data_IF_744396266997
#
_entry.id   IF_744396266997
#
_cell.length_a   1.000
_cell.length_b   1.000
_cell.length_c   1.000
_cell.angle_alpha   90.00
_cell.angle_beta   90.00
_cell.angle_gamma   90.00
#
_symmetry.space_group_name_H-M   'P 1'
#
loop_
_entity.id
_entity.type
_entity.pdbx_description
1 polymer ?
#
# COMPACT_ATOMS: atom_id res chain seq x y z
N UNK A 1 -17.70 -4.62 12.22
CA UNK A 1 -16.58 -3.92 12.52
C UNK A 1 -15.51 -4.45 11.80
N UNK A 2 -15.71 -4.45 11.00
CA UNK A 2 -14.21 -5.43 9.76
C UNK A 2 -13.37 -4.48 9.96
N UNK A 3 -12.51 -5.24 10.55
CA UNK A 3 -11.09 -4.61 11.19
C UNK A 3 -10.25 -5.23 9.85
N UNK A 4 -10.49 -4.65 8.51
CA UNK A 4 -9.58 -4.44 7.54
C UNK A 4 -8.33 -3.65 8.17
N UNK A 5 -7.75 -3.29 8.62
CA UNK A 5 -6.61 -2.67 9.05
C UNK A 5 -5.38 -3.30 9.18
N UNK A 6 -4.49 -2.65 8.40
CA UNK A 6 -2.74 -3.28 8.58
C UNK A 6 -1.99 -3.57 9.91
N UNK A 7 -2.89 -4.76 10.87
CA UNK A 7 -2.50 -5.10 12.28
C UNK A 7 -1.86 -6.57 12.39
N UNK A 8 -1.37 -6.73 12.86
CA UNK A 8 -0.89 -8.29 13.01
C UNK A 8 0.29 -8.80 12.43
N UNK A 9 1.09 -8.28 11.99
CA UNK A 9 1.66 -8.78 10.75
C UNK A 9 3.52 -9.19 11.63
N UNK A 10 3.99 -9.81 11.29
CA UNK A 10 4.95 -10.34 11.79
C UNK A 10 6.05 -9.09 11.76
N UNK A 11 6.44 -8.90 10.94
CA UNK A 11 7.36 -7.66 10.34
C UNK A 11 6.58 -6.43 9.82
N UNK A 12 7.51 -5.51 10.39
CA UNK A 12 7.06 -4.02 10.41
C UNK A 12 8.14 -3.44 9.84
N UNK A 13 8.16 -2.48 8.29
CA UNK A 13 9.10 -1.69 7.85
C UNK A 13 8.52 -0.31 7.55
N UNK A 14 9.15 0.93 7.63
CA UNK A 14 9.04 1.90 7.29
C UNK A 14 10.26 2.45 6.46
N UNK A 15 10.12 2.80 4.97
CA UNK A 15 10.84 3.68 4.40
C UNK A 15 10.75 4.77 4.16
N UNK A 16 10.87 6.17 5.00
CA UNK A 16 10.80 7.55 4.51
C UNK A 16 10.74 7.87 3.09
N UNK A 17 10.16 8.39 1.74
CA UNK A 17 10.58 8.86 0.65
C UNK A 17 10.54 10.44 0.57
N UNK A 18 9.67 11.18 2.09
CA UNK A 18 10.02 12.63 1.92
C UNK A 18 9.70 13.05 3.53
N UNK A 19 9.62 14.20 3.64
CA UNK A 19 9.45 15.32 5.12
C UNK A 19 7.67 14.58 5.40
N UNK A 20 6.96 14.24 4.37
CA UNK A 20 5.41 13.92 4.55
C UNK A 20 5.04 12.70 3.75
N UNK A 21 5.50 11.44 3.53
CA UNK A 21 5.26 10.61 2.91
C UNK A 21 6.37 9.47 3.29
N UNK A 22 6.11 8.46 3.24
CA UNK A 22 6.60 6.92 3.58
C UNK A 22 5.80 5.71 2.83
N UNK A 23 6.69 4.70 2.87
CA UNK A 23 6.08 3.16 2.43
C UNK A 23 6.23 2.64 3.76
N UNK A 24 4.97 2.22 4.35
CA UNK A 24 5.04 1.15 4.84
C UNK A 24 4.58 -0.06 4.77
N UNK A 25 5.10 -1.29 5.13
CA UNK A 25 5.74 -2.72 4.39
C UNK A 25 5.19 -3.51 6.32
N UNK A 26 3.91 -4.49 6.10
CA UNK A 26 4.18 -5.77 6.64
C UNK A 26 4.30 -6.92 6.18
N UNK A 27 4.84 -7.57 6.53
CA UNK A 27 4.85 -8.71 5.88
C UNK A 27 4.88 -10.20 7.10
N UNK A 28 4.00 -11.20 6.74
CA UNK A 28 3.98 -12.22 7.35
C UNK A 28 4.79 -13.70 6.96
N UNK A 29 5.59 -14.64 6.93
CA UNK A 29 5.69 -15.61 6.80
C UNK A 29 6.16 -17.00 7.01
N UNK A 30 5.43 -17.93 7.02
CA UNK A 30 5.43 -19.34 7.01
C UNK A 30 6.74 -20.59 6.01
N UNK A 31 8.02 -20.97 6.89
CA UNK A 31 8.98 -21.52 6.27
C UNK A 31 9.36 -20.58 5.23
N UNK A 32 9.49 -19.53 5.55
CA UNK A 32 9.93 -18.46 4.28
C UNK A 32 9.36 -18.13 3.24
N UNK A 33 7.90 -18.96 2.97
CA UNK A 33 6.78 -18.58 2.28
C UNK A 33 6.24 -17.08 2.78
N UNK A 34 5.57 -16.30 1.93
CA UNK A 34 4.81 -15.15 2.10
C UNK A 34 3.63 -15.58 2.46
N UNK A 35 3.06 -15.60 3.47
CA UNK A 35 1.17 -15.83 3.85
C UNK A 35 0.70 -14.96 3.57
N UNK A 36 0.61 -13.75 4.09
CA UNK A 36 0.47 -12.26 4.27
C UNK A 36 1.38 -10.83 4.19
N UNK A 37 1.14 -10.00 3.36
CA UNK A 37 1.88 -8.69 3.53
C UNK A 37 0.84 -7.41 3.36
N UNK A 38 1.74 -6.72 3.26
CA UNK A 38 1.11 -4.84 2.67
C UNK A 38 2.44 -4.25 2.34
N UNK A 39 2.23 -3.77 1.39
CA UNK A 39 2.91 -2.60 1.00
C UNK A 39 1.92 -1.46 0.81
N UNK A 40 2.48 0.06 1.61
CA UNK A 40 1.55 1.27 1.13
C UNK A 40 2.13 2.16 1.41
N UNK A 41 2.22 3.15 0.46
CA UNK A 41 2.45 4.89 0.24
C UNK A 41 1.72 5.13 1.52
N UNK A 42 1.80 6.16 2.20
CA UNK A 42 1.26 7.09 3.29
C UNK A 42 1.74 8.24 3.28
N UNK A 43 0.84 9.12 3.23
CA UNK A 43 0.92 10.63 3.19
C UNK A 43 0.81 11.53 4.92
N UNK A 44 1.85 12.16 5.30
CA UNK A 44 1.49 13.13 6.53
C UNK A 44 0.48 14.25 6.25
N UNK A 45 -0.32 14.45 6.88
CA UNK A 45 -1.56 14.91 6.92
C UNK A 45 -2.57 15.47 8.58
N UNK A 46 -3.07 16.39 8.67
CA UNK A 46 -3.74 16.58 9.71
C UNK A 46 -3.53 15.89 10.83
N UNK A 47 -2.63 15.25 11.17
CA UNK A 47 -1.33 15.04 12.00
C UNK A 47 -1.75 13.82 12.02
N UNK A 48 -2.30 13.07 11.21
CA UNK A 48 -1.66 11.46 10.62
C UNK A 48 -1.22 11.06 9.88
N UNK A 49 -0.92 9.54 9.04
CA UNK A 49 -0.82 8.91 8.58
C UNK A 49 -1.68 8.61 7.50
N UNK A 50 -1.84 9.08 6.32
CA UNK A 50 -3.07 8.65 5.08
C UNK A 50 -2.71 8.12 4.62
N UNK A 51 -3.65 6.76 3.98
CA UNK A 51 -3.06 6.17 2.83
C UNK A 51 -3.51 6.67 2.06
N UNK A 52 -2.82 6.31 0.70
CA UNK A 52 -2.59 6.47 -0.69
C UNK A 52 -2.44 5.85 -1.49
N UNK A 53 -2.25 4.48 -1.62
CA UNK A 53 -2.25 3.34 -2.25
C UNK A 53 -1.95 2.33 -1.35
N UNK A 54 -2.16 1.22 -1.41
CA UNK A 54 -2.10 0.09 -1.14
C UNK A 54 -2.05 -1.01 -1.77
N UNK A 55 -0.87 -2.01 -2.17
CA UNK A 55 -1.08 -3.39 -2.33
C UNK A 55 -1.12 -4.23 -1.20
N UNK A 56 -1.68 -5.53 -0.88
CA UNK A 56 -1.87 -6.46 -0.04
C UNK A 56 -2.60 -8.02 -0.35
N UNK A 57 -1.73 -8.72 0.32
CA UNK A 57 -2.48 -10.46 0.46
C UNK A 57 -2.86 -10.65 2.03
N UNK A 58 -3.87 -11.48 1.87
CA UNK A 58 -4.51 -11.34 2.88
C UNK A 58 -5.85 -12.66 2.97
N UNK A 59 -5.46 -14.01 2.40
CA UNK A 59 -6.41 -14.33 1.94
C UNK A 59 -7.37 -15.12 2.62
N UNK A 60 -6.70 -15.09 4.84
CA UNK A 60 -7.35 -15.24 5.44
C UNK A 60 -8.79 -14.63 6.33
N UNK A 61 -9.31 -13.35 5.70
CA UNK A 61 -10.06 -12.89 6.14
C UNK A 61 -10.99 -12.64 5.12
N UNK A 62 -12.31 -12.40 5.35
CA UNK A 62 -13.60 -12.58 4.55
C UNK A 62 -13.83 -11.17 3.77
N UNK A 63 -12.46 -10.04 3.56
CA UNK A 63 -12.46 -9.16 2.70
C UNK A 63 -11.10 -8.61 2.46
N UNK A 64 -10.56 -9.93 2.76
CA UNK A 64 -9.08 -9.77 2.03
C UNK A 64 -8.53 -10.55 0.75
N UNK A 65 -7.19 -9.51 0.09
CA UNK A 65 -7.39 -9.88 -1.21
C UNK A 65 -6.44 -10.98 -1.33
N UNK A 66 -6.63 -11.85 -2.38
CA UNK A 66 -5.75 -13.15 -2.66
C UNK A 66 -5.18 -12.87 -3.92
N UNK A 67 -4.29 -12.25 -3.95
CA UNK A 67 -3.54 -12.21 -5.36
C UNK A 67 -2.96 -13.16 -6.32
N UNK A 68 -2.80 -14.62 -5.75
CA UNK A 68 -2.86 -16.00 -6.38
C UNK A 68 -4.04 -15.95 -7.59
N UNK A 69 -5.22 -15.64 -7.17
CA UNK A 69 -6.60 -15.98 -7.73
C UNK A 69 -6.90 -14.78 -8.66
N UNK A 70 -6.91 -13.92 -7.85
CA UNK A 70 -7.37 -12.41 -8.24
C UNK A 70 -6.24 -11.29 -9.18
N UNK A 71 -5.31 -11.91 -8.61
CA UNK A 71 -3.99 -11.41 -9.44
C UNK A 71 -4.06 -10.10 -8.56
N UNK A 72 -2.35 -9.29 -8.89
CA UNK A 72 -1.99 -8.04 -8.16
C UNK A 72 -2.74 -6.91 -8.86
N UNK A 73 -3.32 -6.48 -7.49
CA UNK A 73 -3.96 -5.25 -7.36
C UNK A 73 -3.20 -3.72 -6.66
N UNK A 74 -3.61 -2.65 -7.12
CA UNK A 74 -3.22 -1.41 -6.31
C UNK A 74 -4.73 -0.66 -6.14
N UNK A 75 -4.78 -1.03 -4.59
CA UNK A 75 -5.89 0.09 -3.89
C UNK A 75 -5.76 1.25 -4.29
N UNK A 76 -6.19 2.26 -4.36
CA UNK A 76 -6.10 3.92 -4.71
C UNK A 76 -7.22 4.44 -3.41
N UNK A 77 -6.50 5.43 -2.71
CA UNK A 77 -7.44 5.91 -1.49
C UNK A 77 -7.62 7.20 -2.04
N UNK A 78 -9.02 8.00 -1.31
CA UNK A 78 -8.91 9.38 -1.41
C UNK A 78 -9.82 9.74 0.33
N UNK A 79 -9.91 10.75 0.57
CA UNK A 79 -10.58 11.15 1.72
C UNK A 79 -11.02 9.92 3.06
N UNK A 80 -9.67 9.46 3.05
CA UNK A 80 -9.46 7.42 4.05
C UNK A 80 -10.30 7.12 3.37
N UNK A 81 -10.98 7.07 2.64
CA UNK A 81 -11.74 6.00 1.86
C UNK A 81 -11.08 5.01 0.87
N UNK A 82 -11.17 3.84 0.62
CA UNK A 82 -11.01 2.99 -1.13
C UNK A 82 -11.98 3.98 -2.29
N UNK A 83 -10.89 4.79 -2.55
CA UNK A 83 -11.58 5.07 -3.85
C UNK A 83 -11.30 4.66 -5.52
N UNK A 84 -10.78 4.02 -6.29
CA UNK A 84 -11.00 2.93 -6.76
C UNK A 84 -9.48 1.58 -6.96
N UNK A 85 -9.48 0.65 -7.82
CA UNK A 85 -8.94 -0.46 -7.71
C UNK A 85 -7.99 -0.15 -9.47
N UNK A 86 -7.04 -0.93 -9.04
CA UNK A 86 -6.35 -0.64 -10.58
C UNK A 86 -5.39 -2.25 -10.56
N UNK A 87 -5.91 -2.85 -11.50
CA UNK A 87 -6.00 -4.17 -12.10
C UNK A 87 -4.95 -4.34 -12.70
N UNK A 88 -4.25 -3.58 -13.86
CA UNK A 88 -3.18 -3.85 -14.59
C UNK A 88 -1.88 -3.84 -14.62
N UNK A 89 -1.82 -4.73 -13.96
CA UNK A 89 -0.31 -5.54 -13.24
C UNK A 89 0.26 -6.68 -13.94
N UNK A 90 1.50 -6.97 -14.50
CA UNK A 90 1.69 -8.54 -14.75
C UNK A 90 1.42 -9.61 -13.81
N UNK A 91 1.14 -10.64 -13.92
CA UNK A 91 1.33 -11.87 -13.00
C UNK A 91 2.88 -11.81 -12.27
N UNK A 92 2.13 -11.32 -10.66
CA UNK A 92 4.03 -11.85 -10.17
C UNK A 92 3.38 -12.79 -8.71
N UNK A 93 4.53 -13.66 -8.59
CA UNK A 93 4.50 -14.58 -7.79
C UNK A 93 4.79 -14.00 -6.85
N UNK A 94 3.94 -14.81 -5.91
CA UNK A 94 3.52 -14.56 -4.08
C UNK A 94 4.87 -13.99 -3.10
N UNK A 95 5.73 -14.78 -3.23
CA UNK A 95 7.42 -14.49 -2.95
C UNK A 95 8.32 -13.49 -3.22
N UNK A 96 7.39 -12.94 -4.60
CA UNK A 96 8.14 -11.75 -5.33
C UNK A 96 7.80 -10.46 -5.39
N UNK A 97 6.22 -10.52 -4.82
CA UNK A 97 4.87 -9.49 -4.49
C UNK A 97 5.62 -8.13 -3.80
N UNK A 98 6.02 -8.24 -2.56
CA UNK A 98 6.74 -7.35 -1.66
C UNK A 98 7.26 -6.26 -2.18
N UNK A 99 8.25 -7.01 -2.93
CA UNK A 99 9.74 -6.30 -3.36
C UNK A 99 9.14 -5.58 -4.70
N UNK A 100 8.33 -6.21 -5.74
CA UNK A 100 7.43 -5.74 -6.75
C UNK A 100 6.54 -4.60 -6.57
N UNK A 101 6.12 -4.71 -5.30
CA UNK A 101 5.10 -3.59 -5.16
C UNK A 101 5.89 -2.45 -4.69
N UNK A 102 7.24 -2.77 -3.72
CA UNK A 102 7.98 -1.88 -3.04
C UNK A 102 8.17 -0.94 -4.14
N UNK A 103 8.99 -1.42 -5.13
CA UNK A 103 9.85 -1.17 -6.35
C UNK A 103 9.11 0.04 -7.13
N UNK A 104 7.56 -0.70 -7.62
CA UNK A 104 6.64 0.19 -8.12
C UNK A 104 6.28 1.16 -7.32
N UNK A 105 5.85 1.40 -6.08
CA UNK A 105 5.58 2.44 -5.60
C UNK A 105 6.86 3.62 -5.75
N UNK A 106 8.07 3.20 -5.12
CA UNK A 106 9.12 4.12 -5.23
C UNK A 106 9.31 4.66 -6.69
N UNK A 107 9.17 3.83 -7.51
CA UNK A 107 9.41 4.42 -9.02
C UNK A 107 8.20 5.34 -9.37
N UNK A 108 6.62 5.12 -8.94
CA UNK A 108 5.92 6.06 -9.37
C UNK A 108 5.23 7.03 -8.12
N UNK A 109 5.74 7.24 -6.88
CA UNK A 109 5.71 7.82 -5.61
C UNK A 109 5.19 9.13 -6.28
N UNK A 110 6.04 9.90 -7.18
CA UNK A 110 5.96 11.41 -7.48
C UNK A 110 4.57 11.71 -7.68
N UNK A 111 4.43 10.78 -9.00
CA UNK A 111 3.41 11.07 -9.60
C UNK A 111 2.08 10.38 -8.93
N UNK A 112 2.25 9.60 -8.25
CA UNK A 112 1.01 8.98 -7.09
C UNK A 112 0.80 10.05 -6.18
N UNK A 113 1.90 11.02 -5.36
CA UNK A 113 1.81 11.84 -4.79
C UNK A 113 1.15 13.30 -5.08
N UNK A 114 1.68 13.46 -6.41
CA UNK A 114 0.97 14.62 -7.22
C UNK A 114 -0.31 14.22 -7.26
N UNK A 115 -1.06 13.19 -7.74
CA UNK A 115 -2.65 13.21 -7.54
C UNK A 115 -2.78 13.29 -6.00
N UNK A 116 -2.68 12.68 -5.63
CA UNK A 116 -3.37 12.67 -3.91
C UNK A 116 -3.19 14.19 -3.39
N UNK A 117 -2.25 14.89 -3.46
CA UNK A 117 -1.87 16.21 -3.22
C UNK A 117 -3.08 17.52 -4.12
N UNK A 118 -3.07 17.07 -4.99
CA UNK A 118 -4.41 17.74 -6.18
C UNK A 118 -5.37 17.87 -5.59
N UNK A 119 -5.96 16.36 -5.05
CA UNK A 119 -7.55 15.51 -4.88
C UNK A 119 -7.77 16.66 -3.53
N UNK A 120 -6.76 17.06 -2.27
CA UNK A 120 -6.43 17.10 -1.25
C UNK A 120 -5.91 18.81 -0.82
N UNK A 121 -6.17 19.25 -2.11
CA UNK A 121 -5.43 20.69 -1.89
C UNK A 121 -4.07 20.72 -1.26
N UNK A 122 -3.51 20.57 -1.41
CA UNK A 122 -2.25 20.78 -0.78
C UNK A 122 -1.42 21.51 -1.39
N UNK A 123 -0.56 22.52 -0.88
CA UNK A 123 0.18 23.83 -2.04
C UNK A 123 1.25 23.14 -2.28
N UNK A 124 2.01 23.53 -3.03
CA UNK A 124 3.63 23.50 -3.47
C UNK A 124 4.11 23.20 -1.94
N UNK A 125 4.27 24.79 -1.62
CA UNK A 125 4.87 25.36 -0.51
C UNK A 125 4.84 24.37 1.21
N UNK A 126 3.94 23.57 1.12
CA UNK A 126 3.42 22.87 2.23
C UNK A 126 4.33 21.18 1.98
N UNK A 127 5.28 21.18 0.81
CA UNK A 127 5.81 19.92 0.57
C UNK A 127 7.12 19.84 1.71
#
# INVERSE_FOLDING_TARGET
>A
MDDDGPQGYEQEFTTVINRRSQIRIGLSTEKGDVTRFFVQLEYWREGDWMEVVRFDHNPNTEFGHDITEDGLHMDIYRDGEKYRVREDFPAVKLNRAPRYCTVYIREHADRILRRFEKWHNVNANDR
#
